data_IF_216860349201
#
_entry.id   IF_216860349201
#
_cell.length_a   1.000
_cell.length_b   1.000
_cell.length_c   1.000
_cell.angle_alpha   90.00
_cell.angle_beta   90.00
_cell.angle_gamma   90.00
#
_symmetry.space_group_name_H-M   'P 1'
#
loop_
_entity.id
_entity.type
_entity.pdbx_description
1 polymer ?
#
# COMPACT_ATOMS: atom_id res chain seq x y z
N UNK A 1 9.43 -3.79 33.06
CA UNK A 1 10.07 -3.93 31.96
C UNK A 1 9.92 -2.93 30.86
N UNK A 2 10.64 -1.69 30.75
CA UNK A 2 10.71 -1.21 29.99
C UNK A 2 10.95 -1.58 28.13
N UNK A 3 10.01 -1.63 27.26
CA UNK A 3 10.51 -2.02 26.40
C UNK A 3 11.18 -0.98 25.76
N UNK A 4 12.22 -1.48 24.95
CA UNK A 4 13.14 -0.46 24.35
C UNK A 4 12.65 -0.03 23.25
N UNK A 5 12.29 1.16 23.02
CA UNK A 5 11.88 1.67 22.08
C UNK A 5 12.50 1.08 20.55
N UNK A 6 11.64 0.48 19.63
CA UNK A 6 11.92 -0.47 18.19
C UNK A 6 12.25 1.12 17.97
N UNK A 7 13.55 0.56 16.86
CA UNK A 7 14.17 1.47 16.24
C UNK A 7 12.91 2.05 14.72
N UNK A 8 12.96 2.74 14.41
CA UNK A 8 12.26 2.75 13.00
C UNK A 8 13.02 2.36 12.03
N UNK A 9 12.23 1.41 10.97
CA UNK A 9 12.66 0.88 9.64
C UNK A 9 12.55 2.07 8.58
N UNK A 10 12.13 3.07 8.30
CA UNK A 10 11.88 3.89 7.61
C UNK A 10 11.31 5.24 8.51
N UNK A 11 11.80 6.23 8.76
CA UNK A 11 12.12 7.99 8.79
C UNK A 11 11.82 8.64 7.54
N UNK A 12 10.83 9.43 6.92
CA UNK A 12 10.58 10.22 6.54
C UNK A 12 10.15 11.56 7.16
N UNK A 13 11.54 12.77 7.10
CA UNK A 13 11.55 14.01 7.79
C UNK A 13 11.34 15.15 7.04
N UNK A 14 10.58 15.81 7.49
CA UNK A 14 10.03 17.82 6.77
C UNK A 14 10.39 17.40 5.54
N UNK A 15 9.54 16.17 4.41
CA UNK A 15 9.86 16.00 3.28
C UNK A 15 8.53 16.76 2.57
N UNK A 16 9.16 18.14 1.66
CA UNK A 16 7.81 19.08 0.93
C UNK A 16 8.54 18.51 -0.50
N UNK A 17 7.46 19.01 -0.91
CA UNK A 17 7.62 18.54 -2.42
C UNK A 17 6.62 20.00 -3.19
N UNK A 18 6.79 20.65 -4.04
CA UNK A 18 6.18 21.68 -4.94
C UNK A 18 6.22 21.10 -6.31
N UNK A 19 4.99 21.48 -7.00
CA UNK A 19 4.78 21.54 -8.25
C UNK A 19 3.96 22.61 -8.81
N UNK A 20 4.52 22.68 -10.04
CA UNK A 20 4.15 24.35 -10.86
C UNK A 20 2.39 24.52 -10.11
N UNK A 21 2.13 25.34 -9.25
CA UNK A 21 0.86 25.63 -8.96
C UNK A 21 0.31 25.03 -7.73
N UNK A 22 1.14 24.11 -7.28
CA UNK A 22 0.47 23.08 -6.04
C UNK A 22 1.63 22.37 -4.80
N UNK A 23 1.37 23.15 -4.14
CA UNK A 23 2.28 22.23 -2.95
C UNK A 23 1.61 20.71 -2.77
N UNK A 24 2.25 20.00 -2.91
CA UNK A 24 1.95 18.42 -3.06
C UNK A 24 2.02 17.63 -1.67
N UNK A 25 3.45 18.24 -1.09
CA UNK A 25 3.53 18.06 0.22
C UNK A 25 4.58 19.49 1.00
N UNK A 26 4.09 19.16 2.31
CA UNK A 26 5.10 20.39 3.09
C UNK A 26 4.67 20.08 4.25
N UNK A 27 6.70 19.40 4.76
CA UNK A 27 6.97 19.47 5.74
C UNK A 27 6.56 18.15 6.19
N UNK A 28 6.17 17.25 5.59
CA UNK A 28 5.64 15.78 6.16
C UNK A 28 6.74 14.64 6.82
N UNK A 29 6.29 14.48 7.78
CA UNK A 29 6.91 13.48 8.58
C UNK A 29 6.23 12.19 8.68
N UNK A 30 6.72 11.15 8.49
CA UNK A 30 5.86 9.61 8.13
C UNK A 30 7.59 8.75 8.85
N UNK A 31 6.80 8.03 9.29
CA UNK A 31 7.76 6.61 10.13
C UNK A 31 7.06 5.32 10.02
N UNK A 32 7.68 4.66 9.61
CA UNK A 32 7.10 3.14 9.94
C UNK A 32 7.88 2.28 10.63
N UNK A 33 7.39 1.15 11.61
CA UNK A 33 7.99 0.48 12.05
C UNK A 33 8.56 -0.92 11.40
N UNK A 34 9.54 -1.52 12.16
CA UNK A 34 9.47 -3.24 10.95
C UNK A 34 8.02 -4.14 12.26
N UNK A 35 7.72 -5.02 10.94
CA UNK A 35 6.93 -6.18 11.43
C UNK A 35 5.64 -5.17 11.65
N UNK A 36 4.97 -3.90 11.02
CA UNK A 36 3.89 -3.49 11.21
C UNK A 36 3.46 -2.69 10.08
N UNK A 37 1.85 -2.69 9.95
CA UNK A 37 0.80 -1.72 9.20
C UNK A 37 1.06 -0.45 9.15
N UNK A 38 1.46 0.42 8.60
CA UNK A 38 1.03 2.15 8.36
C UNK A 38 0.77 2.10 7.63
N UNK A 39 -0.96 2.72 7.57
CA UNK A 39 -1.96 3.43 6.64
C UNK A 39 -1.20 4.48 6.28
N UNK A 40 -1.19 5.03 5.17
CA UNK A 40 -1.30 5.85 4.85
C UNK A 40 -2.70 7.28 4.30
N UNK A 41 -3.75 7.66 4.58
CA UNK A 41 -4.90 8.25 4.75
C UNK A 41 -5.05 9.41 4.38
N UNK A 42 -6.07 9.93 3.62
CA UNK A 42 -6.26 11.38 2.86
C UNK A 42 -7.17 11.36 1.63
N UNK A 43 -8.01 12.08 1.00
CA UNK A 43 -8.67 12.49 -0.10
C UNK A 43 -7.90 12.13 -1.17
N UNK A 44 -8.03 12.34 -2.13
CA UNK A 44 -7.66 12.29 -3.83
C UNK A 44 -6.94 14.33 -3.97
N UNK A 45 -5.71 14.03 -3.87
CA UNK A 45 -5.00 15.57 -4.13
C UNK A 45 -4.34 15.79 -2.78
N UNK A 46 -4.18 14.67 -1.72
CA UNK A 46 -4.31 15.12 -0.49
C UNK A 46 -1.92 14.58 -0.13
N UNK A 47 -1.77 14.25 -1.52
CA UNK A 47 -0.23 14.22 -1.14
C UNK A 47 0.57 12.68 -0.99
N UNK A 48 -0.67 12.00 -0.74
CA UNK A 48 -0.44 10.53 -0.92
C UNK A 48 0.45 9.63 -1.96
N UNK A 49 0.32 9.70 -2.88
CA UNK A 49 0.82 9.22 -4.17
C UNK A 49 2.20 9.70 -4.54
N UNK A 50 2.09 11.39 -3.99
CA UNK A 50 3.30 11.81 -4.25
C UNK A 50 4.76 11.81 -3.36
N UNK A 51 4.35 11.56 -1.81
CA UNK A 51 4.93 11.23 -0.98
C UNK A 51 5.48 9.63 -1.44
N UNK A 52 4.88 8.84 -1.83
CA UNK A 52 5.18 7.52 -1.74
C UNK A 52 5.88 7.64 -3.46
N UNK A 53 5.90 8.04 -4.13
CA UNK A 53 6.54 8.35 -5.82
C UNK A 53 8.03 8.88 -4.83
N UNK A 54 7.92 9.36 -3.88
CA UNK A 54 9.56 10.18 -3.51
C UNK A 54 9.90 9.03 -2.90
N UNK A 55 9.65 8.47 -1.88
CA UNK A 55 10.36 7.29 -0.96
C UNK A 55 10.59 5.77 -2.03
N UNK A 56 9.63 6.04 -3.19
CA UNK A 56 10.30 4.62 -4.51
C UNK A 56 11.07 5.39 -5.39
N UNK A 57 11.56 6.88 -5.32
CA UNK A 57 12.59 6.97 -6.45
C UNK A 57 11.97 7.81 -8.17
N UNK A 58 10.61 7.29 -7.91
CA UNK A 58 9.81 7.80 -8.83
C UNK A 58 10.01 9.69 -9.35
N UNK A 59 10.00 10.26 -8.23
CA UNK A 59 10.32 11.86 -8.04
C UNK A 59 10.83 12.21 -6.46
N UNK A 60 12.27 13.28 -6.82
CA UNK A 60 12.94 13.57 -6.05
C UNK A 60 12.44 14.96 -4.94
N UNK A 61 12.49 14.60 -3.49
CA UNK A 61 11.82 15.97 -2.73
C UNK A 61 12.44 16.89 -2.95
N UNK A 62 12.23 18.18 -2.46
CA UNK A 62 12.64 19.58 -3.16
C UNK A 62 13.65 19.75 -1.32
N UNK A 63 13.10 19.36 -0.14
CA UNK A 63 13.46 19.67 0.56
C UNK A 63 13.63 18.37 2.01
N UNK A 64 13.93 18.08 3.20
CA UNK A 64 13.73 16.90 3.91
C UNK A 64 14.54 15.85 3.71
N UNK A 65 14.74 14.78 4.67
CA UNK A 65 15.57 13.50 4.57
C UNK A 65 15.04 12.32 4.62
N UNK A 66 15.31 11.29 3.85
CA UNK A 66 15.09 9.96 3.92
C UNK A 66 15.59 9.19 4.76
N UNK A 67 15.56 8.20 6.09
CA UNK A 67 15.72 7.51 6.55
C UNK A 67 15.86 6.36 6.72
N UNK A 68 16.59 5.16 6.34
CA UNK A 68 16.05 3.60 5.90
C UNK A 68 17.06 2.83 7.16
N UNK A 69 16.51 2.13 8.06
CA UNK A 69 17.22 1.02 9.08
C UNK A 69 18.54 2.07 9.63
N UNK A 70 18.02 3.19 9.79
CA UNK A 70 18.51 4.26 10.78
C UNK A 70 19.97 5.02 10.30
N UNK A 71 19.56 4.49 9.21
CA UNK A 71 20.68 5.61 7.87
C UNK A 71 20.03 6.56 6.76
N UNK A 72 20.56 7.62 6.83
CA UNK A 72 19.65 8.22 5.62
C UNK A 72 20.54 8.04 4.57
N UNK A 73 19.74 8.10 3.19
CA UNK A 73 19.43 6.98 1.93
C UNK A 73 19.37 8.11 0.63
N UNK A 74 20.26 7.95 -0.24
CA UNK A 74 19.49 9.00 -1.34
C UNK A 74 18.94 8.14 -2.40
N UNK A 75 17.54 8.40 -2.08
CA UNK A 75 16.36 7.18 -3.17
C UNK A 75 16.33 8.08 -4.49
N UNK A 76 16.84 8.24 -5.48
CA UNK A 76 17.29 9.10 -6.64
C UNK A 76 16.70 7.90 -7.93
N UNK A 77 16.26 7.02 -7.60
CA UNK A 77 15.72 5.76 -8.49
C UNK A 77 14.97 5.09 -7.80
N UNK A 78 13.79 3.88 -8.97
CA UNK A 78 13.37 3.18 -8.22
C UNK A 78 14.05 1.95 -8.17
N UNK A 79 15.64 1.65 -9.09
CA UNK A 79 16.66 1.07 -9.01
C UNK A 79 17.22 0.61 -7.58
N UNK A 80 17.68 2.42 -6.64
CA UNK A 80 17.97 2.71 -5.73
C UNK A 80 16.77 1.97 -4.25
N UNK A 81 15.67 2.36 -4.37
CA UNK A 81 14.87 1.92 -3.59
C UNK A 81 15.02 0.39 -3.07
N UNK A 82 14.74 -0.27 -4.84
CA UNK A 82 14.75 -1.88 -4.78
C UNK A 82 15.86 -2.36 -3.78
N UNK A 83 17.43 -1.82 -4.14
CA UNK A 83 18.37 -2.02 -3.52
C UNK A 83 18.71 -1.62 -2.18
N UNK A 84 17.84 -0.90 -2.06
CA UNK A 84 17.46 -0.79 -0.33
C UNK A 84 16.82 -1.58 0.39
N UNK A 85 15.92 -2.26 -0.65
CA UNK A 85 14.58 -3.34 0.17
C UNK A 85 13.34 -2.61 0.01
N UNK A 86 13.22 -1.98 -0.47
CA UNK A 86 11.79 -0.78 -0.67
C UNK A 86 11.46 -1.49 -2.15
N UNK A 87 9.66 -2.66 -1.87
CA UNK A 87 9.30 -2.60 -3.05
C UNK A 87 8.16 -1.65 -3.02
N UNK A 88 7.34 -1.95 -4.32
CA UNK A 88 6.09 -1.16 -4.58
C UNK A 88 5.10 -1.56 -5.60
N UNK A 89 3.86 -1.87 -4.82
CA UNK A 89 2.62 -2.51 -5.80
C UNK A 89 1.50 -1.17 -6.03
N UNK A 90 2.03 -0.87 -7.36
CA UNK A 90 0.81 0.45 -7.98
C UNK A 90 -0.63 -0.63 -7.75
N UNK A 91 -1.29 0.85 -8.18
CA UNK A 91 -2.36 0.60 -8.61
C UNK A 91 -3.26 -0.04 -9.73
N UNK A 92 -2.69 0.01 -10.50
CA UNK A 92 -2.31 -0.84 -11.82
C UNK A 92 -1.66 -1.78 -11.72
N UNK A 93 -1.60 -2.58 -12.60
CA UNK A 93 -0.60 -3.63 -12.12
C UNK A 93 0.65 -3.59 -13.50
N UNK A 94 1.88 -3.62 -13.20
CA UNK A 94 2.86 -3.32 -13.87
C UNK A 94 3.43 -4.75 -14.10
N UNK A 95 2.34 -5.85 -14.55
CA UNK A 95 3.07 -6.62 -15.11
C UNK A 95 2.57 -6.70 -16.97
N UNK A 96 3.90 -7.40 -17.68
CA UNK A 96 3.70 -7.64 -19.39
C UNK A 96 2.48 -8.66 -19.35
N UNK A 97 1.46 -8.58 -20.05
CA UNK A 97 0.26 -9.66 -20.66
C UNK A 97 0.72 -10.67 -21.33
N UNK A 98 2.06 -10.45 -21.99
CA UNK A 98 2.14 -11.50 -22.35
C UNK A 98 3.58 -12.37 -22.44
N UNK A 99 3.83 -11.87 -21.55
CA UNK A 99 4.89 -12.83 -20.68
C UNK A 99 3.61 -13.74 -19.16
N UNK A 100 4.78 -14.99 -18.80
CA UNK A 100 4.58 -15.29 -17.91
C UNK A 100 4.50 -15.04 -16.45
N UNK A 101 4.08 -15.46 -15.59
CA UNK A 101 4.79 -14.81 -14.23
C UNK A 101 5.91 -15.12 -13.68
N UNK A 102 6.61 -16.32 -13.96
CA UNK A 102 7.82 -16.46 -14.01
C UNK A 102 8.71 -15.58 -14.82
N UNK A 103 8.56 -15.04 -15.66
CA UNK A 103 8.96 -14.37 -16.75
C UNK A 103 8.80 -13.00 -16.39
N UNK A 104 7.68 -12.64 -15.80
CA UNK A 104 7.36 -10.94 -15.49
C UNK A 104 8.44 -10.63 -14.39
N UNK A 105 8.78 -12.35 -13.20
CA UNK A 105 9.87 -11.89 -12.20
C UNK A 105 11.02 -12.01 -12.73
N UNK A 106 11.57 -12.23 -13.69
CA UNK A 106 12.77 -12.51 -14.27
C UNK A 106 12.92 -10.90 -14.82
N UNK A 107 11.86 -10.21 -15.45
CA UNK A 107 12.30 -9.26 -15.90
C UNK A 107 12.96 -7.68 -14.61
N UNK A 108 13.93 -7.18 -14.84
CA UNK A 108 14.49 -6.61 -14.22
C UNK A 108 15.41 -7.36 -13.15
N UNK A 109 15.65 -8.52 -13.38
CA UNK A 109 16.83 -9.44 -12.23
C UNK A 109 18.30 -9.05 -12.98
N UNK A 110 18.66 -8.04 -12.61
CA UNK A 110 19.61 -7.45 -13.67
C UNK A 110 21.12 -8.38 -13.29
N UNK A 111 21.27 -9.07 -14.36
CA UNK A 111 22.42 -9.95 -14.75
C UNK A 111 22.81 -10.27 -15.95
N UNK A 112 24.26 -10.76 -16.16
CA UNK A 112 24.92 -10.93 -17.28
C UNK A 112 23.91 -12.75 -17.93
N UNK A 113 23.20 -12.64 -17.85
CA UNK A 113 22.54 -14.34 -17.67
C UNK A 113 21.18 -14.10 -18.49
N UNK A 114 21.08 -14.06 -19.74
CA UNK A 114 19.93 -14.06 -20.61
C UNK A 114 19.14 -14.78 -19.70
N UNK A 115 17.64 -14.91 -20.14
CA UNK A 115 16.63 -15.91 -19.74
C UNK A 115 16.98 -17.16 -19.73
N UNK A 116 17.46 -17.49 -20.01
CA UNK A 116 17.77 -18.76 -20.47
C UNK A 116 17.82 -20.29 -19.59
N UNK A 117 18.23 -19.92 -18.12
CA UNK A 117 17.54 -21.20 -17.74
C UNK A 117 16.23 -20.38 -16.28
N UNK A 118 14.96 -20.66 -16.23
CA UNK A 118 13.80 -20.07 -15.74
C UNK A 118 14.03 -20.80 -14.51
N UNK A 119 14.33 -22.50 -14.27
CA UNK A 119 14.23 -23.04 -13.44
C UNK A 119 14.39 -22.55 -11.47
N UNK A 120 15.65 -22.39 -11.68
CA UNK A 120 16.26 -21.27 -10.32
C UNK A 120 15.03 -20.22 -9.61
N UNK A 121 14.58 -19.90 -10.97
CA UNK A 121 13.30 -18.55 -11.05
C UNK A 121 12.27 -19.40 -10.29
N UNK A 122 11.60 -20.36 -11.08
CA UNK A 122 10.70 -20.83 -10.44
C UNK A 122 10.66 -21.71 -9.30
N UNK A 123 11.90 -22.40 -8.93
CA UNK A 123 11.94 -22.69 -7.82
C UNK A 123 11.85 -22.21 -6.17
N UNK A 124 12.42 -20.38 -6.60
CA UNK A 124 12.20 -19.88 -5.39
C UNK A 124 10.87 -19.26 -5.64
N UNK A 125 11.18 -18.83 -6.52
CA UNK A 125 9.10 -18.67 -6.65
C UNK A 125 7.76 -19.59 -5.77
N UNK A 126 8.35 -20.82 -6.30
CA UNK A 126 7.12 -21.80 -5.45
C UNK A 126 8.03 -21.86 -4.05
N UNK A 127 8.95 -21.58 -3.45
CA UNK A 127 8.91 -21.50 -1.82
C UNK A 127 8.63 -19.95 -1.81
N UNK A 128 8.77 -19.34 -2.13
CA UNK A 128 8.02 -18.21 -1.89
C UNK A 128 6.51 -18.05 -1.68
N UNK A 129 6.19 -18.34 -2.93
CA UNK A 129 4.38 -19.03 -3.40
C UNK A 129 3.82 -19.66 -2.02
N UNK A 130 4.56 -20.86 -1.28
CA UNK A 130 4.51 -22.02 -0.72
C UNK A 130 4.56 -21.19 1.03
N UNK A 131 5.51 -20.31 1.13
CA UNK A 131 5.63 -19.76 2.34
C UNK A 131 4.84 -18.42 2.88
N UNK A 132 4.30 -18.08 2.07
CA UNK A 132 2.80 -16.37 2.07
C UNK A 132 1.42 -16.72 1.20
N UNK A 133 1.00 -18.65 1.00
CA UNK A 133 0.30 -18.65 0.59
C UNK A 133 -0.46 -18.14 -0.70
N UNK A 134 0.67 -17.72 -1.46
CA UNK A 134 0.63 -16.93 -2.66
C UNK A 134 0.35 -17.68 -3.96
N UNK A 135 -0.90 -18.48 -4.19
CA UNK A 135 -0.89 -19.91 -4.71
C UNK A 135 -1.42 -18.87 -6.29
N UNK A 136 -0.46 -19.20 -7.26
CA UNK A 136 -0.55 -18.50 -8.83
C UNK A 136 0.18 -19.68 -9.52
N UNK A 137 0.00 -19.90 -10.40
CA UNK A 137 0.67 -20.74 -11.82
C UNK A 137 2.20 -20.02 -12.44
N UNK A 138 2.69 -20.56 -12.02
CA UNK A 138 4.13 -19.59 -12.36
C UNK A 138 4.14 -19.63 -14.30
N UNK A 139 4.12 -20.72 -15.00
CA UNK A 139 3.58 -20.69 -16.84
C UNK A 139 2.43 -20.12 -17.19
N UNK A 140 1.67 -19.90 -16.23
CA UNK A 140 0.32 -18.80 -16.72
C UNK A 140 0.85 -17.54 -17.69
N UNK A 141 0.51 -17.41 -18.71
CA UNK A 141 0.51 -15.72 -19.40
C UNK A 141 -0.40 -14.91 -18.39
N UNK A 142 -0.06 -14.03 -18.33
CA UNK A 142 -0.79 -13.02 -17.35
C UNK A 142 -1.96 -12.47 -17.91
N UNK A 143 -2.03 -12.25 -19.28
CA UNK A 143 -3.53 -11.94 -19.69
C UNK A 143 -4.40 -12.91 -19.37
N UNK A 144 -3.78 -14.41 -18.80
CA UNK A 144 -5.08 -15.80 -18.41
C UNK A 144 -5.21 -15.49 -17.10
N UNK A 145 -4.53 -15.09 -16.39
CA UNK A 145 -5.40 -14.24 -15.19
C UNK A 145 -6.31 -13.97 -14.27
N UNK A 146 -6.82 -14.33 -13.70
CA UNK A 146 -8.16 -13.40 -12.72
C UNK A 146 -7.11 -12.29 -12.00
N UNK A 147 -8.12 -11.48 -11.65
CA UNK A 147 -7.53 -9.99 -11.46
C UNK A 147 -6.83 -10.55 -9.85
N UNK A 148 -7.47 -10.91 -9.08
CA UNK A 148 -6.45 -11.85 -7.51
C UNK A 148 -5.26 -12.79 -8.00
N UNK A 149 -5.58 -12.79 -8.90
CA UNK A 149 -4.21 -13.87 -9.25
C UNK A 149 -2.95 -12.97 -10.03
N UNK A 150 -3.62 -11.65 -10.38
CA UNK A 150 -2.59 -10.91 -11.17
C UNK A 150 -1.83 -10.12 -9.59
N UNK A 151 -3.01 -9.79 -8.93
CA UNK A 151 -2.80 -9.40 -7.51
C UNK A 151 -1.57 -10.08 -6.76
N UNK A 152 -1.75 -11.88 -6.80
CA UNK A 152 -0.87 -12.14 -6.09
C UNK A 152 0.14 -12.20 -7.09
N UNK A 153 0.72 -12.36 -8.09
CA UNK A 153 1.91 -12.41 -9.04
C UNK A 153 2.64 -10.93 -8.96
N UNK A 154 2.09 -10.00 -8.66
CA UNK A 154 2.99 -8.74 -8.23
C UNK A 154 3.17 -8.58 -6.86
N UNK A 155 2.93 -9.10 -5.71
CA UNK A 155 3.39 -9.36 -4.74
C UNK A 155 4.50 -10.60 -5.01
N UNK A 156 4.49 -11.56 -5.28
CA UNK A 156 5.54 -12.56 -5.50
C UNK A 156 6.65 -11.54 -6.13
N UNK A 157 6.36 -11.06 -7.25
CA UNK A 157 7.37 -10.42 -7.94
C UNK A 157 8.09 -9.32 -7.12
N UNK A 158 7.75 -8.51 -6.14
CA UNK A 158 7.95 -7.86 -4.98
C UNK A 158 8.86 -8.94 -4.01
N UNK A 159 7.97 -10.01 -3.43
CA UNK A 159 8.90 -10.93 -2.79
C UNK A 159 9.85 -11.72 -3.05
N UNK A 160 9.86 -11.91 -4.33
CA UNK A 160 11.18 -12.18 -5.37
C UNK A 160 12.37 -11.70 -4.60
N UNK A 161 12.54 -9.91 -4.72
CA UNK A 161 12.99 -9.41 -4.39
C UNK A 161 13.95 -9.62 -3.26
N UNK A 162 13.38 -9.98 -1.93
CA UNK A 162 13.20 -9.57 -1.10
C UNK A 162 13.31 -8.63 0.20
N UNK A 163 11.98 -7.95 -0.44
CA UNK A 163 11.58 -6.56 0.23
C UNK A 163 11.81 -6.49 1.68
N UNK A 164 12.52 -5.31 2.54
CA UNK A 164 11.80 -5.32 3.68
C UNK A 164 10.76 -4.64 4.05
N UNK A 165 10.50 -3.46 3.19
CA UNK A 165 9.58 -2.24 3.19
C UNK A 165 8.94 -2.76 1.86
N UNK A 166 7.33 -2.82 1.87
CA UNK A 166 6.64 -3.24 0.77
C UNK A 166 5.23 -2.05 0.75
N UNK A 167 5.34 -0.91 -0.25
CA UNK A 167 4.34 0.06 -0.51
C UNK A 167 3.12 -0.63 -1.45
N UNK A 168 1.86 -0.25 -0.65
CA UNK A 168 0.56 -0.96 -1.26
C UNK A 168 0.00 -0.26 -1.52
N UNK A 169 -0.28 1.08 -2.86
CA UNK A 169 -1.16 1.65 -3.61
C UNK A 169 -2.87 0.91 -4.08
N UNK A 170 -3.35 0.86 -3.02
CA UNK A 170 -4.98 0.95 -3.37
C UNK A 170 -5.21 -0.30 -3.45
N UNK A 171 -4.48 -1.71 -3.04
CA UNK A 171 -4.08 -3.07 -3.46
C UNK A 171 -5.32 -3.70 -3.44
N UNK A 172 -6.72 -3.06 -2.89
CA UNK A 172 -7.82 -4.09 -2.85
C UNK A 172 -8.99 -3.30 -3.80
N UNK A 173 -8.45 -2.62 -4.67
CA UNK A 173 -9.47 -1.27 -5.54
C UNK A 173 -10.25 -2.19 -6.18
N UNK A 174 -9.85 -3.83 -6.71
CA UNK A 174 -10.51 -4.51 -8.20
C UNK A 174 -10.48 -5.84 -7.58
N UNK A 175 -10.10 -6.12 -6.10
CA UNK A 175 -10.80 -7.81 -5.27
C UNK A 175 -12.07 -7.98 -4.91
N UNK A 176 -12.79 -8.80 -4.98
CA UNK A 176 -13.54 -9.74 -4.43
C UNK A 176 -13.41 -9.32 -2.89
N UNK A 177 -14.28 -9.54 -2.21
CA UNK A 177 -14.22 -9.65 -0.20
C UNK A 177 -13.51 -11.10 -0.08
N UNK A 178 -13.53 -11.99 -0.36
CA UNK A 178 -12.86 -13.04 -0.18
C UNK A 178 -11.35 -13.28 -0.57
N UNK A 179 -10.68 -12.37 -1.43
CA UNK A 179 -9.80 -12.13 -2.25
C UNK A 179 -8.88 -11.04 -1.33
N UNK A 180 -9.80 -9.87 -0.51
CA UNK A 180 -9.08 -8.98 0.10
C UNK A 180 -9.02 -10.06 1.65
N UNK A 181 -9.78 -10.33 2.30
CA UNK A 181 -9.64 -11.42 3.32
C UNK A 181 -8.19 -12.32 3.16
N UNK A 182 -7.93 -12.99 1.93
CA UNK A 182 -7.02 -13.91 1.62
C UNK A 182 -5.26 -12.54 1.49
N UNK A 183 -5.93 -12.12 1.08
CA UNK A 183 -4.66 -10.39 1.09
C UNK A 183 -4.22 -10.24 2.23
N UNK A 184 -5.14 -10.34 2.81
CA UNK A 184 -4.88 -9.43 4.59
C UNK A 184 -4.49 -10.34 5.35
N UNK A 185 -4.78 -11.94 5.49
CA UNK A 185 -3.58 -12.86 6.03
C UNK A 185 -2.32 -12.88 5.49
N UNK A 186 -2.09 -12.53 4.30
CA UNK A 186 -0.76 -12.58 3.50
C UNK A 186 -0.25 -11.41 3.90
N UNK A 187 -0.80 -10.63 3.95
CA UNK A 187 -0.04 -9.17 4.70
C UNK A 187 0.34 -9.35 5.80
N UNK A 188 -0.13 -10.16 6.75
CA UNK A 188 -0.25 -10.23 8.50
C UNK A 188 1.02 -11.34 8.53
N UNK A 189 1.17 -12.26 7.75
CA UNK A 189 2.51 -13.30 7.88
C UNK A 189 3.56 -12.40 6.94
N UNK A 190 3.46 -11.18 6.14
CA UNK A 190 4.70 -10.39 6.26
C UNK A 190 4.86 -9.70 7.07
N UNK A 191 4.13 -8.92 8.00
CA UNK A 191 5.05 -7.94 8.97
C UNK A 191 4.93 -9.59 10.17
N UNK A 192 4.20 -10.71 10.04
CA UNK A 192 4.80 -11.38 11.16
C UNK A 192 6.66 -12.11 11.31
N UNK A 193 6.72 -12.12 9.92
CA UNK A 193 8.47 -12.24 9.39
C UNK A 193 9.12 -10.41 9.34
N UNK A 194 8.50 -9.99 10.18
CA UNK A 194 9.13 -8.52 10.31
C UNK A 194 9.11 -7.20 9.59
N UNK A 195 8.80 -7.93 7.86
CA UNK A 195 8.26 -7.00 7.26
C UNK A 195 7.77 -5.87 7.63
N UNK A 196 7.95 -4.62 7.44
CA UNK A 196 7.45 -3.54 7.01
C UNK A 196 6.23 -2.69 6.16
N UNK A 197 4.68 -2.43 6.45
CA UNK A 197 3.73 -2.28 5.05
C UNK A 197 3.25 -0.73 5.40
N UNK A 198 3.36 -0.51 3.92
CA UNK A 198 2.48 1.29 4.02
C UNK A 198 1.38 0.97 2.98
N UNK A 199 0.44 1.10 3.89
CA UNK A 199 -0.94 0.79 2.96
C UNK A 199 -1.58 2.03 2.43
N UNK A 200 -1.74 2.22 1.35
CA UNK A 200 -2.30 3.38 0.90
C UNK A 200 -3.82 2.99 0.43
N UNK A 201 -4.68 3.72 1.22
CA UNK A 201 -6.26 3.38 1.00
C UNK A 201 -6.88 4.39 1.21
N UNK A 202 -8.48 4.40 0.43
CA UNK A 202 -9.30 5.76 1.14
C UNK A 202 -10.56 4.76 1.63
N UNK A 203 -10.45 3.40 1.80
CA UNK A 203 -11.34 2.11 2.31
C UNK A 203 -11.26 2.11 3.58
N UNK A 204 -12.11 3.45 4.75
CA UNK A 204 -11.70 2.98 5.98
C UNK A 204 -11.62 1.86 6.60
N UNK A 205 -12.77 0.92 6.28
CA UNK A 205 -12.92 -0.29 7.05
C UNK A 205 -12.13 -1.24 6.89
N UNK A 206 -11.24 -0.86 5.57
CA UNK A 206 -10.00 -1.98 5.40
C UNK A 206 -8.64 -0.97 6.26
N UNK A 207 -8.97 -0.37 6.58
CA UNK A 207 -7.32 0.46 7.17
C UNK A 207 -7.51 0.01 9.07
N UNK A 208 -8.63 0.26 9.18
CA UNK A 208 -9.20 -0.02 10.63
C UNK A 208 -8.81 -1.42 11.26
N UNK A 209 -9.37 -1.93 10.20
CA UNK A 209 -9.09 -4.15 10.18
C UNK A 209 -7.47 -4.76 10.08
N UNK A 210 -6.50 -3.93 9.41
CA UNK A 210 -5.48 -4.12 9.07
C UNK A 210 -4.42 -3.12 9.44
N UNK A 211 -4.36 -2.25 9.92
CA UNK A 211 -3.74 -0.98 10.19
C UNK A 211 -2.78 -1.29 11.78
N UNK A 212 -1.89 -1.09 12.25
CA UNK A 212 -1.09 -1.05 13.41
C UNK A 212 -0.96 0.70 13.67
N UNK A 213 -0.50 1.64 12.55
CA UNK A 213 -0.83 2.93 12.59
C UNK A 213 -1.11 3.59 11.66
N UNK A 214 -2.12 4.55 11.72
CA UNK A 214 -2.47 5.35 10.63
C UNK A 214 -1.96 6.74 11.01
N UNK A 215 -1.41 7.38 9.50
CA UNK A 215 -1.44 8.60 8.91
C UNK A 215 -2.53 9.50 8.59
N UNK A 216 -2.64 10.06 8.90
CA UNK A 216 -3.82 11.23 7.61
C UNK A 216 -3.34 12.69 6.82
N UNK A 217 -3.07 12.33 5.60
CA UNK A 217 -2.83 13.61 4.67
C UNK A 217 -3.70 14.49 4.44
N UNK A 218 -3.90 16.02 4.51
CA UNK A 218 -4.95 16.69 3.61
C UNK A 218 -4.15 17.86 3.53
N UNK A 219 -4.66 18.31 2.22
CA UNK A 219 -3.61 19.13 1.33
C UNK A 219 -2.38 19.67 1.75
N UNK A 220 -1.56 18.71 1.70
CA UNK A 220 -0.07 18.02 1.39
C UNK A 220 1.23 18.33 3.23
N UNK A 221 -0.27 18.20 3.84
CA UNK A 221 0.09 18.16 5.51
C UNK A 221 -0.26 16.86 6.55
N UNK A 222 0.50 16.37 7.12
CA UNK A 222 0.27 15.50 8.17
C UNK A 222 -1.62 16.11 8.93
N UNK A 223 -2.53 15.88 8.71
CA UNK A 223 -3.59 15.89 9.72
C UNK A 223 -3.59 15.32 10.92
N UNK A 224 -3.50 14.54 11.12
CA UNK A 224 -3.36 13.10 12.00
C UNK A 224 -2.54 12.15 11.98
N UNK A 225 -2.09 11.65 13.28
CA UNK A 225 -1.67 10.61 13.39
C UNK A 225 -2.27 9.82 14.51
N UNK A 226 -3.02 8.55 13.95
CA UNK A 226 -3.84 7.43 15.40
C UNK A 226 -3.36 6.36 15.07
N UNK A 227 -3.64 5.35 16.02
CA UNK A 227 -4.40 3.72 15.97
C UNK A 227 -5.47 3.26 15.98
N UNK A 228 -5.48 2.48 15.05
CA UNK A 228 -7.11 1.69 15.06
C UNK A 228 -7.71 1.54 16.21
N UNK A 229 -6.86 1.59 17.16
CA UNK A 229 -8.15 1.24 18.67
C UNK A 229 -8.61 2.26 19.23
N UNK A 230 -7.90 3.62 18.64
CA UNK A 230 -7.90 5.13 19.75
C UNK A 230 -9.41 5.71 18.35
N UNK A 231 -8.82 5.46 17.57
CA UNK A 231 -10.20 6.12 16.82
C UNK A 231 -11.40 5.56 16.24
N UNK A 232 -12.06 6.33 15.34
CA UNK A 232 -13.28 5.94 14.74
C UNK A 232 -13.56 6.13 13.40
N UNK A 233 -14.65 5.43 12.55
CA UNK A 233 -14.72 5.77 10.81
C UNK A 233 -15.06 6.98 11.05
N UNK A 234 -15.86 7.86 11.89
CA UNK A 234 -16.10 9.21 11.65
C UNK A 234 -15.03 10.74 12.38
N UNK A 235 -14.01 9.95 12.98
CA UNK A 235 -13.03 10.34 13.41
C UNK A 235 -12.00 10.46 12.05
N UNK A 236 -11.93 9.80 11.71
CA UNK A 236 -10.86 9.41 10.29
C UNK A 236 -11.46 10.45 9.38
N UNK A 237 -12.73 10.14 9.13
CA UNK A 237 -13.10 11.08 7.65
C UNK A 237 -13.42 12.23 8.22
N UNK A 238 -13.23 12.73 9.11
CA UNK A 238 -13.28 14.25 9.55
C UNK A 238 -11.43 14.59 9.50
N UNK A 239 -10.97 13.94 10.19
CA UNK A 239 -9.26 14.01 9.62
C UNK A 239 -9.26 14.24 8.41
N UNK A 240 -9.71 13.81 7.80
CA UNK A 240 -9.52 13.55 5.88
C UNK A 240 -9.71 14.63 5.20
N UNK A 241 -11.43 15.15 5.44
CA UNK A 241 -12.08 16.40 4.92
C UNK A 241 -11.80 17.14 5.41
N UNK A 242 -11.44 17.53 6.88
CA UNK A 242 -11.39 18.73 7.97
C UNK A 242 -12.62 18.86 8.51
N UNK A 243 -13.99 18.71 8.08
CA UNK A 243 -15.36 19.29 8.74
C UNK A 243 -15.70 17.82 9.30
N UNK A 244 -16.94 17.89 10.14
CA UNK A 244 -17.74 17.20 10.53
C UNK A 244 -18.18 15.88 9.48
N UNK A 245 -18.31 14.77 9.46
CA UNK A 245 -19.02 14.08 8.24
C UNK A 245 -19.73 13.36 9.43
N UNK A 246 -21.29 12.77 9.38
CA UNK A 246 -22.07 12.27 9.87
C UNK A 246 -22.17 11.09 8.69
N UNK A 247 -22.10 9.86 9.27
CA UNK A 247 -22.67 8.65 8.26
C UNK A 247 -23.92 8.43 8.71
N UNK A 248 -24.43 8.74 9.90
CA UNK A 248 -26.14 8.27 10.47
C UNK A 248 -26.56 9.07 9.03
N UNK A 249 -27.01 8.48 8.16
CA UNK A 249 -28.14 8.53 7.51
C UNK A 249 -29.53 8.78 8.47
N UNK A 250 -29.96 9.34 8.93
CA UNK A 250 -31.23 9.68 9.25
C UNK A 250 -31.99 9.37 8.23
N UNK A 251 -32.40 7.79 8.56
CA UNK A 251 -34.13 7.43 7.52
C UNK A 251 -34.93 8.13 8.35
N UNK A 252 -35.58 8.68 7.31
CA UNK A 252 -36.60 9.75 8.12
C UNK A 252 -37.54 8.80 7.41
N UNK A 253 -38.70 8.47 8.34
CA UNK A 253 -39.56 7.21 7.90
C UNK A 253 -40.60 8.28 7.72
N UNK A 254 -40.66 8.74 6.67
CA UNK A 254 -42.01 9.08 5.93
C UNK A 254 -42.66 8.12 4.97
N UNK A 255 -42.90 7.07 5.57
CA UNK A 255 -44.23 6.27 4.49
C UNK A 255 -45.40 6.77 4.71
N UNK A 256 -45.22 7.79 3.76
CA UNK A 256 -46.83 8.61 3.58
C UNK A 256 -47.99 7.62 3.01
N UNK A 257 -49.03 7.30 4.22
CA UNK A 257 -49.99 6.52 3.75
C UNK A 257 -50.59 7.28 2.52
N UNK A 258 -50.72 6.80 1.48
CA UNK A 258 -51.60 6.74 0.32
C UNK A 258 -52.96 6.10 0.37
N UNK A 259 -53.97 6.80 0.74
CA UNK A 259 -55.23 6.41 0.92
C UNK A 259 -55.57 6.32 -0.50
N UNK A 260 -55.87 4.81 -1.02
CA UNK A 260 -56.99 4.92 -2.24
C UNK A 260 -58.30 5.24 -1.74
N UNK A 261 -58.89 6.23 -1.71
CA UNK A 261 -60.27 6.44 -1.88
C UNK A 261 -60.60 6.15 -3.58
N UNK A 262 -60.89 4.81 -3.75
CA UNK A 262 -62.09 4.29 -4.86
C UNK A 262 -63.47 5.87 -4.93
N UNK A 263 -63.66 6.14 -6.20
CA UNK A 263 -64.88 6.87 -6.65
C UNK A 263 -65.43 5.90 -7.25
N UNK A 264 -66.53 5.45 -7.43
CA UNK A 264 -67.31 4.80 -8.21
C UNK A 264 -68.30 5.78 -8.72
#
# INVERSE_FOLDING_TARGET
MQTEPVAPMLEMRCISKRFPGVMANDSVDFTVLPGTVHSLLGENGAGKSTLMKILYGLCRQDSGSIHFEGKEVDISSPSKAISHGIGMIHQHFMLVPTLTVAENVALGLGGRYGISDMRPIKKRLSEVSERYGLKVNHDALIWQLAVGERQRAEILKALYRDVKLLILDEPTAVLTRNEVDDLFVTLRQLTADGKGLILISHKLHEVIALSDEITVLRDGKVSGHTRPKETTRDQLAQLMVGRPVSFTREVASEIGRASCRERV
#
